data_IF_976946066587
#
_entry.id   IF_976946066587
#
_cell.length_a   1.000
_cell.length_b   1.000
_cell.length_c   1.000
_cell.angle_alpha   90.00
_cell.angle_beta   90.00
_cell.angle_gamma   90.00
#
_symmetry.space_group_name_H-M   'P 1'
#
loop_
_entity.id
_entity.type
_entity.pdbx_description
1 polymer ?
#
# COMPACT_ATOMS: atom_id res chain seq x y z
N UNK A 1 15.90 5.88 -4.99
CA UNK A 1 14.89 5.79 -6.27
C UNK A 1 13.28 5.11 -6.25
N UNK A 2 12.85 5.61 -6.85
CA UNK A 2 11.19 5.11 -6.95
C UNK A 2 11.23 4.11 -7.97
N UNK A 3 11.00 3.03 -7.19
CA UNK A 3 10.91 1.86 -8.75
C UNK A 3 9.99 1.60 -9.53
N UNK A 4 8.78 3.18 -9.23
CA UNK A 4 7.95 3.12 -10.24
C UNK A 4 6.38 3.23 -8.89
N UNK A 5 5.16 3.16 -9.63
CA UNK A 5 3.96 3.27 -9.11
C UNK A 5 2.94 2.35 -9.14
N UNK A 6 1.82 2.02 -8.33
CA UNK A 6 1.21 1.08 -8.58
C UNK A 6 -0.18 2.38 -8.06
N UNK A 7 -1.20 2.06 -8.85
CA UNK A 7 -2.56 2.33 -9.07
C UNK A 7 -3.38 1.64 -7.91
N UNK A 8 -4.26 2.52 -7.38
CA UNK A 8 -5.77 1.48 -6.88
C UNK A 8 -5.61 0.29 -7.01
N UNK A 9 -6.13 0.19 -8.28
CA UNK A 9 -6.50 -1.42 -8.84
C UNK A 9 -5.72 -2.07 -9.15
N UNK A 10 -3.97 -1.84 -9.40
CA UNK A 10 -3.02 -2.22 -9.25
C UNK A 10 -3.15 -3.20 -8.00
N UNK A 11 -3.24 -2.53 -6.80
CA UNK A 11 -2.83 -3.13 -5.48
C UNK A 11 -4.34 -4.05 -5.06
N UNK A 12 -5.55 -3.54 -5.63
CA UNK A 12 -6.58 -4.22 -5.10
C UNK A 12 -6.04 -5.57 -5.84
N UNK A 13 -5.75 -5.85 -7.53
CA UNK A 13 -4.83 -7.12 -7.69
C UNK A 13 -4.16 -8.02 -6.85
N UNK A 14 -2.89 -6.86 -6.30
CA UNK A 14 -1.99 -7.75 -5.90
C UNK A 14 -2.60 -8.11 -4.62
N UNK A 15 -3.09 -7.49 -3.72
CA UNK A 15 -4.18 -7.96 -2.66
C UNK A 15 -5.08 -8.86 -2.65
N UNK A 16 -5.97 -9.22 -3.94
CA UNK A 16 -7.21 -9.32 -4.03
C UNK A 16 -8.06 -9.11 -3.03
N UNK A 17 -8.60 -7.67 -2.75
CA UNK A 17 -9.22 -6.50 -2.12
C UNK A 17 -9.94 -5.42 -2.56
N UNK A 18 -10.48 -5.42 -2.34
CA UNK A 18 -11.52 -3.42 -2.75
C UNK A 18 -10.26 -2.54 -2.58
N UNK A 19 -10.74 -1.49 -3.30
CA UNK A 19 -9.82 -0.11 -2.98
C UNK A 19 -10.19 0.50 -1.51
N UNK A 20 -11.79 0.10 -1.35
CA UNK A 20 -11.39 0.22 0.43
C UNK A 20 -11.08 -0.24 1.37
N UNK A 21 -10.53 -1.83 1.07
CA UNK A 21 -10.37 -2.25 1.94
C UNK A 21 -8.71 -1.75 1.76
N UNK A 22 -7.95 -1.26 0.69
CA UNK A 22 -6.81 -0.59 1.18
C UNK A 22 -6.60 0.81 1.73
N UNK A 23 -7.66 1.53 1.40
CA UNK A 23 -8.02 2.54 1.74
C UNK A 23 -8.09 2.45 3.75
N UNK A 24 -8.54 1.35 4.15
CA UNK A 24 -9.04 1.06 5.25
C UNK A 24 -7.54 0.84 6.22
N UNK A 25 -6.88 0.24 5.45
CA UNK A 25 -5.04 -0.26 5.30
C UNK A 25 -4.28 1.02 6.42
N UNK A 26 -4.76 2.02 5.32
CA UNK A 26 -4.16 3.67 5.69
C UNK A 26 -4.36 3.88 7.32
N UNK A 27 -5.36 4.17 7.37
CA UNK A 27 -5.84 4.57 8.96
C UNK A 27 -6.25 3.35 9.55
N UNK A 28 -4.83 1.98 9.61
CA UNK A 28 -4.77 1.39 11.41
C UNK A 28 -3.71 1.70 11.70
N UNK A 29 -3.99 1.85 13.23
CA UNK A 29 -3.65 2.30 14.27
C UNK A 29 -1.86 1.58 14.37
N UNK A 30 -2.24 0.28 14.23
CA UNK A 30 -1.06 -0.31 14.01
C UNK A 30 -0.50 -0.87 12.59
N UNK A 31 0.93 -0.51 12.31
CA UNK A 31 1.36 -0.72 11.24
C UNK A 31 0.54 -0.53 9.88
N UNK A 32 0.15 1.00 9.90
CA UNK A 32 -0.60 1.53 8.61
C UNK A 32 0.01 1.63 7.34
N UNK A 33 -0.80 0.85 6.25
CA UNK A 33 -0.43 0.92 4.80
C UNK A 33 0.20 2.62 4.64
N UNK A 34 1.44 2.47 3.83
CA UNK A 34 1.71 3.77 3.16
C UNK A 34 0.22 4.57 3.16
N UNK A 35 0.81 5.87 2.87
CA UNK A 35 0.11 6.95 2.07
C UNK A 35 0.22 6.99 0.52
N UNK A 36 -0.87 7.29 -0.26
CA UNK A 36 0.07 7.20 -1.87
C UNK A 36 0.83 8.54 -1.97
N UNK A 37 1.54 8.67 -2.42
CA UNK A 37 2.41 9.56 -3.04
C UNK A 37 1.72 10.95 -4.44
N UNK A 38 1.07 10.39 -4.76
CA UNK A 38 0.56 11.29 -5.73
C UNK A 38 -1.46 11.13 -5.48
N UNK A 39 -1.80 11.87 -5.33
CA UNK A 39 -3.76 12.27 -5.24
C UNK A 39 -4.39 12.44 -6.36
N UNK A 40 -4.87 11.98 -7.02
CA UNK A 40 -5.45 12.07 -7.72
C UNK A 40 -6.99 12.24 -7.15
N UNK A 41 -7.89 12.71 -8.18
CA UNK A 41 -9.51 12.38 -8.03
C UNK A 41 -9.60 10.96 -8.31
N UNK A 42 -10.72 10.55 -7.08
CA UNK A 42 -11.22 9.33 -7.82
C UNK A 42 -9.84 8.22 -7.61
N UNK A 43 -9.90 6.86 -7.97
CA UNK A 43 -9.79 6.03 -7.78
C UNK A 43 -7.99 5.94 -8.28
N UNK A 44 -7.35 7.14 -8.86
CA UNK A 44 -6.09 7.37 -9.70
C UNK A 44 -4.95 7.21 -8.98
N UNK A 45 -5.37 7.12 -7.28
CA UNK A 45 -4.15 7.12 -6.46
C UNK A 45 -3.09 6.74 -7.05
N UNK A 46 -1.56 7.01 -7.05
CA UNK A 46 -0.64 6.36 -7.14
C UNK A 46 0.52 5.96 -6.29
N UNK A 47 0.91 5.21 -5.59
CA UNK A 47 1.61 4.63 -4.74
C UNK A 47 3.14 4.20 -5.39
N UNK A 48 3.81 4.59 -3.84
CA UNK A 48 5.31 4.54 -4.78
C UNK A 48 5.37 2.67 -4.48
N UNK A 49 5.88 2.29 -5.22
CA UNK A 49 6.20 0.48 -4.77
C UNK A 49 7.34 -0.07 -4.12
N UNK A 50 7.76 1.36 -3.93
CA UNK A 50 9.14 0.86 -2.53
C UNK A 50 9.00 1.09 -0.91
N UNK A 51 7.93 1.97 -1.25
CA UNK A 51 6.85 2.40 0.21
C UNK A 51 6.38 0.92 0.03
N UNK A 52 5.19 0.39 -0.30
CA UNK A 52 4.94 -0.36 -0.37
C UNK A 52 5.60 -1.71 0.17
N UNK A 53 6.85 -2.44 -0.82
CA UNK A 53 7.46 -3.47 -0.52
C UNK A 53 8.29 -2.94 0.94
N UNK A 54 8.55 -1.94 1.47
CA UNK A 54 8.99 -1.62 2.93
C UNK A 54 7.86 -2.20 3.87
N UNK A 55 6.65 -1.48 3.41
CA UNK A 55 5.63 -2.07 4.82
C UNK A 55 5.16 -3.66 4.64
N UNK A 56 5.66 -4.17 3.40
CA UNK A 56 5.15 -5.75 3.51
C UNK A 56 6.62 -6.34 3.85
N UNK A 57 7.67 -5.57 4.07
CA UNK A 57 8.54 -6.00 4.97
C UNK A 57 8.97 -6.16 6.06
N UNK A 58 8.03 -4.95 6.76
CA UNK A 58 7.55 -4.96 8.52
C UNK A 58 6.97 -5.95 8.80
N UNK A 59 5.39 -6.43 7.63
CA UNK A 59 4.28 -7.41 8.18
C UNK A 59 5.66 -8.87 8.06
N UNK A 60 6.41 -8.94 6.91
CA UNK A 60 6.70 -10.79 6.66
C UNK A 60 7.88 -10.87 7.85
N UNK A 61 7.73 -10.24 8.88
CA UNK A 61 8.47 -11.06 9.78
C UNK A 61 7.85 -11.22 10.79
N UNK A 62 7.62 -12.34 11.30
CA UNK A 62 7.20 -13.32 12.35
C UNK A 62 8.69 -14.07 12.10
N UNK A 63 9.06 -14.31 13.84
CA UNK A 63 9.80 -15.35 14.35
C UNK A 63 11.64 -15.12 13.91
N UNK A 64 12.03 -14.90 14.91
CA UNK A 64 13.13 -15.06 16.05
C UNK A 64 13.16 -14.26 17.20
N UNK A 65 12.26 -14.73 18.42
CA UNK A 65 12.09 -14.47 19.76
C UNK A 65 12.07 -15.81 20.49
#
# INVERSE_FOLDING_TARGET
MIKGYWSTKDLSKRYRCSSRTIFRWVNRETNPFPKPRIKASGSHNLWAIDDVEQWEAQISIPEAA
#
